data_IF_548643568968
#
_entry.id   IF_548643568968
#
_cell.length_a   1.000
_cell.length_b   1.000
_cell.length_c   1.000
_cell.angle_alpha   90.00
_cell.angle_beta   90.00
_cell.angle_gamma   90.00
#
_symmetry.space_group_name_H-M   'P 1'
#
loop_
_entity.id
_entity.type
_entity.pdbx_description
1 polymer ?
#
# COMPACT_ATOMS: atom_id res chain seq x y z
N UNK A 1 -0.38 -15.75 30.01
CA UNK A 1 -0.63 -17.23 29.93
C UNK A 1 0.65 -18.06 29.67
N UNK A 2 1.29 -17.58 28.76
CA UNK A 2 2.64 -18.48 28.35
C UNK A 2 3.85 -18.59 29.51
N UNK A 3 4.23 -17.33 30.23
CA UNK A 3 4.28 -17.50 31.36
C UNK A 3 4.00 -18.51 32.45
N UNK A 4 3.24 -19.29 31.78
CA UNK A 4 3.05 -20.34 32.91
C UNK A 4 3.56 -21.55 32.27
N UNK A 5 3.62 -21.66 31.05
CA UNK A 5 4.02 -23.33 30.21
C UNK A 5 5.82 -23.04 30.69
N UNK A 6 6.13 -24.34 31.32
CA UNK A 6 7.60 -24.20 31.53
C UNK A 6 7.94 -25.16 30.04
N UNK A 7 8.60 -24.73 29.59
CA UNK A 7 9.29 -25.27 28.25
C UNK A 7 10.28 -26.08 28.26
N UNK A 8 11.23 -27.07 27.48
CA UNK A 8 12.68 -27.90 27.87
C UNK A 8 13.64 -26.37 27.46
N UNK A 9 15.39 -26.82 28.06
CA UNK A 9 15.69 -25.96 28.58
C UNK A 9 16.61 -25.71 27.13
N UNK A 10 15.76 -26.04 26.47
CA UNK A 10 16.84 -26.29 24.70
C UNK A 10 15.73 -25.16 23.71
N UNK A 11 14.24 -24.70 24.47
CA UNK A 11 13.51 -24.16 23.29
C UNK A 11 13.58 -22.67 23.36
N UNK A 12 13.51 -21.93 22.31
CA UNK A 12 13.47 -20.44 22.03
C UNK A 12 12.51 -20.36 23.22
N UNK A 13 12.84 -18.96 23.53
CA UNK A 13 11.41 -18.18 24.06
C UNK A 13 10.12 -17.66 22.67
N UNK A 14 9.07 -18.29 23.70
CA UNK A 14 8.18 -17.83 22.43
C UNK A 14 7.66 -16.45 22.12
N UNK A 15 7.87 -16.03 21.13
CA UNK A 15 7.51 -14.86 20.85
C UNK A 15 6.18 -14.84 19.93
N UNK A 16 5.23 -13.87 20.88
CA UNK A 16 3.99 -13.64 20.42
C UNK A 16 4.07 -12.27 18.96
N UNK A 17 3.56 -12.85 17.69
CA UNK A 17 3.57 -11.80 16.93
C UNK A 17 2.43 -11.62 16.45
N UNK A 18 1.82 -10.35 16.70
CA UNK A 18 0.32 -9.75 16.28
C UNK A 18 0.61 -9.63 14.34
N UNK A 19 0.19 -10.36 13.61
CA UNK A 19 0.22 -10.32 12.11
C UNK A 19 -0.79 -8.79 12.07
N UNK A 20 0.01 -7.92 11.57
CA UNK A 20 -0.58 -6.88 10.85
C UNK A 20 0.03 -6.99 9.11
N UNK A 21 -1.30 -7.01 8.22
CA UNK A 21 -1.38 -6.93 6.69
C UNK A 21 -0.52 -5.94 6.07
N UNK A 22 -0.26 -4.28 6.98
CA UNK A 22 0.50 -3.68 6.32
C UNK A 22 1.62 -3.63 6.57
N UNK A 23 2.70 -4.49 7.68
CA UNK A 23 4.03 -5.14 7.36
C UNK A 23 4.15 -6.15 6.20
N UNK A 24 3.15 -6.33 5.51
CA UNK A 24 3.75 -7.16 4.35
C UNK A 24 4.81 -6.68 3.35
N UNK A 25 5.53 -7.40 2.20
CA UNK A 25 6.19 -6.98 1.70
C UNK A 25 5.21 -6.56 0.59
N UNK A 26 5.83 -4.84 0.26
CA UNK A 26 4.63 -4.29 -0.96
C UNK A 26 4.97 -4.67 -2.59
N UNK A 27 6.19 -5.04 -2.63
CA UNK A 27 6.75 -5.89 -3.83
C UNK A 27 7.98 -6.92 -3.31
N UNK A 28 8.02 -7.73 -4.43
CA UNK A 28 8.71 -8.90 -4.50
C UNK A 28 9.36 -8.74 -5.99
N UNK A 29 10.50 -8.58 -5.78
CA UNK A 29 11.17 -8.97 -6.74
C UNK A 29 12.33 -10.17 -6.98
N UNK A 30 12.46 -10.85 -8.06
CA UNK A 30 13.18 -12.09 -8.54
C UNK A 30 14.66 -11.74 -9.26
N UNK A 31 15.72 -12.16 -8.72
CA UNK A 31 16.80 -12.36 -9.11
C UNK A 31 17.52 -12.92 -9.56
N UNK A 32 17.74 -13.50 -10.90
CA UNK A 32 17.86 -15.01 -11.18
C UNK A 32 18.17 -14.86 -13.18
N UNK A 33 19.21 -15.74 -13.25
CA UNK A 33 20.14 -15.27 -14.56
C UNK A 33 20.78 -16.92 -14.51
N UNK A 34 21.76 -16.32 -15.37
CA UNK A 34 22.97 -17.93 -15.35
C UNK A 34 24.16 -17.80 -14.34
N UNK A 35 24.22 -16.76 -13.72
CA UNK A 35 25.15 -16.28 -12.65
C UNK A 35 24.86 -17.20 -11.33
N UNK A 36 26.39 -17.47 -11.11
CA UNK A 36 26.20 -18.79 -9.75
C UNK A 36 25.68 -17.61 -8.70
N UNK A 37 24.71 -18.45 -7.57
CA UNK A 37 24.24 -18.28 -6.65
C UNK A 37 24.70 -16.97 -5.57
N UNK A 38 26.24 -17.44 -5.43
CA UNK A 38 26.67 -16.02 -4.73
C UNK A 38 27.07 -14.95 -5.25
N UNK A 39 26.81 -14.87 -6.15
CA UNK A 39 27.12 -13.48 -7.17
C UNK A 39 25.75 -13.44 -7.40
N UNK A 40 24.84 -13.78 -7.45
CA UNK A 40 23.10 -13.22 -6.89
C UNK A 40 22.61 -12.89 -6.13
N UNK A 41 23.12 -13.80 -5.04
CA UNK A 41 23.21 -13.12 -3.36
C UNK A 41 23.77 -11.66 -3.34
N UNK A 42 25.33 -11.62 -3.73
CA UNK A 42 26.38 -10.24 -3.82
C UNK A 42 25.23 -9.25 -4.37
N UNK A 43 25.03 -9.33 -5.69
CA UNK A 43 24.17 -8.60 -6.61
C UNK A 43 22.75 -7.83 -5.96
N UNK A 44 22.29 -8.71 -5.27
CA UNK A 44 20.89 -8.57 -4.79
C UNK A 44 21.28 -7.45 -3.38
N UNK A 45 22.24 -7.88 -2.64
CA UNK A 45 22.63 -7.11 -1.47
C UNK A 45 23.42 -6.02 -1.34
N UNK A 46 24.52 -5.91 -2.56
CA UNK A 46 24.84 -4.46 -2.37
C UNK A 46 24.61 -3.10 -3.55
N UNK A 47 24.21 -4.25 -4.58
CA UNK A 47 23.51 -3.16 -5.58
C UNK A 47 22.38 -2.85 -5.62
N UNK A 48 21.62 -3.84 -5.36
CA UNK A 48 20.08 -3.79 -5.86
C UNK A 48 19.45 -3.18 -4.13
N UNK A 49 19.24 -3.78 -3.20
CA UNK A 49 19.23 -3.67 -1.85
C UNK A 49 19.49 -1.66 -1.61
N UNK A 50 20.69 -2.09 -1.80
CA UNK A 50 21.08 -0.55 -1.42
C UNK A 50 20.69 0.37 -1.98
N UNK A 51 20.59 0.96 -3.78
CA UNK A 51 19.67 1.25 -4.85
C UNK A 51 18.00 1.46 -4.42
N UNK A 52 17.42 0.43 -3.84
CA UNK A 52 16.27 -0.02 -3.14
C UNK A 52 16.01 1.17 -2.12
N UNK A 53 16.67 1.00 -1.09
CA UNK A 53 16.61 1.38 0.14
C UNK A 53 17.22 3.57 0.02
N UNK A 54 17.14 3.97 -0.74
CA UNK A 54 17.59 5.08 -0.65
C UNK A 54 16.00 5.66 -1.11
N UNK A 55 15.32 5.03 -1.30
CA UNK A 55 14.27 5.66 -1.81
C UNK A 55 12.84 5.92 -0.90
N UNK A 56 12.82 7.44 -0.89
CA UNK A 56 11.72 7.95 -0.01
C UNK A 56 10.58 6.95 0.07
N UNK A 57 10.33 6.61 1.04
CA UNK A 57 9.01 5.49 1.60
C UNK A 57 9.26 4.00 1.94
N UNK A 58 10.40 3.68 1.43
CA UNK A 58 11.32 2.39 1.88
C UNK A 58 11.40 2.08 3.29
N UNK A 59 11.08 1.58 4.20
CA UNK A 59 11.49 0.98 5.01
C UNK A 59 12.67 -0.23 4.90
N UNK A 60 12.49 -0.56 4.21
CA UNK A 60 13.62 -2.47 4.34
C UNK A 60 13.71 -3.22 3.24
N UNK A 61 14.83 -3.53 2.65
CA UNK A 61 14.61 -4.49 1.47
C UNK A 61 15.22 -5.36 2.12
N UNK A 62 14.80 -6.89 2.25
CA UNK A 62 15.14 -7.83 3.06
C UNK A 62 15.72 -8.95 1.65
N UNK A 63 16.51 -9.83 1.78
CA UNK A 63 17.11 -10.11 0.39
C UNK A 63 17.45 -11.76 0.97
N UNK A 64 16.38 -12.98 0.23
CA UNK A 64 16.08 -14.14 0.87
C UNK A 64 16.92 -15.25 -0.47
N UNK A 65 17.19 -16.10 0.02
CA UNK A 65 17.71 -17.21 -1.28
C UNK A 65 18.89 -16.73 -1.68
N UNK A 66 19.63 -17.67 -2.17
CA UNK A 66 21.04 -17.31 -2.84
C UNK A 66 22.28 -18.00 -1.85
N UNK A 67 23.20 -17.71 -2.31
CA UNK A 67 24.30 -18.43 -1.39
C UNK A 67 24.75 -17.32 -0.25
N UNK A 68 24.89 -16.97 0.25
CA UNK A 68 25.24 -15.98 1.45
C UNK A 68 27.11 -16.63 2.06
N UNK A 69 28.23 -16.26 1.60
CA UNK A 69 29.25 -16.03 0.94
C UNK A 69 29.69 -16.08 3.21
N UNK A 70 30.49 -16.75 3.65
CA UNK A 70 31.26 -16.65 4.96
C UNK A 70 32.76 -17.08 4.63
N UNK A 71 33.15 -16.97 5.86
CA UNK A 71 34.81 -17.63 6.01
C UNK A 71 34.62 -18.64 7.37
N UNK A 72 34.75 -20.00 6.34
CA UNK A 72 34.62 -20.80 7.57
C UNK A 72 35.73 -21.85 8.01
N UNK A 73 36.03 -21.46 9.70
CA UNK A 73 37.08 -22.61 10.23
C UNK A 73 37.00 -23.68 10.68
N UNK A 74 37.25 -24.69 9.70
CA UNK A 74 37.39 -26.21 10.42
C UNK A 74 38.01 -25.73 11.28
N UNK A 75 38.43 -27.15 12.84
CA UNK A 75 39.06 -26.94 13.63
C UNK A 75 39.71 -28.28 13.99
N UNK A 76 40.94 -28.91 13.89
CA UNK A 76 41.10 -29.98 14.00
C UNK A 76 41.16 -29.94 15.60
N UNK A 77 40.45 -30.56 16.33
CA UNK A 77 40.48 -31.30 18.02
C UNK A 77 41.81 -32.24 18.24
N UNK A 78 42.22 -32.97 17.48
CA UNK A 78 43.42 -33.70 17.64
C UNK A 78 44.60 -32.25 18.21
N UNK A 79 44.70 -31.74 17.15
CA UNK A 79 45.62 -30.48 17.38
C UNK A 79 45.38 -29.62 18.45
N UNK A 80 43.96 -29.07 18.34
CA UNK A 80 43.99 -28.39 19.64
C UNK A 80 44.02 -29.06 21.10
N UNK A 81 43.69 -30.13 21.25
CA UNK A 81 44.32 -31.05 22.37
C UNK A 81 45.64 -30.95 22.65
N UNK A 82 46.11 -31.48 21.48
CA UNK A 82 47.91 -31.31 21.88
C UNK A 82 48.41 -30.31 22.22
N UNK A 83 47.71 -29.07 21.85
CA UNK A 83 48.38 -27.78 21.77
C UNK A 83 47.58 -27.30 23.20
N UNK A 84 46.96 -28.36 24.11
CA UNK A 84 45.88 -27.74 25.28
C UNK A 84 45.15 -25.87 25.05
N UNK A 85 44.29 -26.45 23.50
CA UNK A 85 43.93 -25.00 22.96
C UNK A 85 42.12 -25.52 23.13
N UNK A 86 41.97 -24.16 23.48
CA UNK A 86 39.97 -24.11 23.23
C UNK A 86 39.51 -23.93 22.30
N UNK A 87 38.15 -24.31 22.04
CA UNK A 87 37.47 -23.92 20.92
C UNK A 87 37.32 -22.41 20.91
N UNK A 88 36.53 -21.79 22.77
CA UNK A 88 36.48 -20.77 23.01
C UNK A 88 37.55 -19.60 23.27
N UNK A 89 38.97 -20.05 23.61
CA UNK A 89 39.93 -19.42 23.02
C UNK A 89 40.04 -18.73 21.83
N UNK A 90 39.90 -19.66 20.88
CA UNK A 90 39.98 -19.74 19.60
C UNK A 90 38.96 -18.51 19.05
N UNK A 91 37.84 -19.10 19.44
CA UNK A 91 36.59 -18.13 18.96
C UNK A 91 36.86 -16.87 19.77
N UNK A 92 37.36 -16.39 20.92
CA UNK A 92 37.39 -15.75 21.58
C UNK A 92 38.66 -14.44 20.75
N UNK A 93 39.54 -15.24 20.84
CA UNK A 93 40.87 -14.65 19.85
C UNK A 93 40.63 -14.16 18.38
N UNK A 94 39.44 -14.83 17.61
CA UNK A 94 38.95 -14.47 16.31
C UNK A 94 38.18 -13.12 16.38
N UNK A 95 37.13 -12.96 17.36
CA UNK A 95 36.38 -11.89 17.71
C UNK A 95 37.27 -11.15 18.20
N UNK A 96 38.27 -10.54 18.85
CA UNK A 96 38.94 -9.07 19.36
C UNK A 96 39.49 -9.09 18.12
N UNK A 97 40.12 -9.98 17.16
CA UNK A 97 41.11 -9.26 15.98
C UNK A 97 39.77 -8.73 14.26
N UNK A 98 38.47 -9.11 14.99
CA UNK A 98 37.79 -9.10 14.02
C UNK A 98 37.26 -7.72 14.66
N UNK A 99 37.74 -6.78 14.74
CA UNK A 99 37.07 -5.03 15.19
C UNK A 99 37.21 -3.90 14.63
N UNK A 100 36.44 -3.74 14.13
CA UNK A 100 36.54 -2.02 13.82
C UNK A 100 36.69 -0.68 15.07
N UNK A 101 37.69 0.07 15.47
CA UNK A 101 37.99 0.52 16.24
C UNK A 101 37.88 1.95 16.17
N UNK A 102 37.03 2.42 16.44
CA UNK A 102 37.22 3.75 16.56
C UNK A 102 38.62 4.98 17.06
N UNK A 103 39.78 5.33 16.37
CA UNK A 103 41.23 5.19 16.95
C UNK A 103 41.32 7.15 17.08
N UNK A 104 39.57 7.65 17.39
CA UNK A 104 39.53 9.34 17.77
C UNK A 104 39.63 10.03 16.53
N UNK A 105 39.84 11.46 16.87
CA UNK A 105 39.42 12.13 15.66
C UNK A 105 41.00 12.63 16.07
N UNK A 106 41.39 13.18 15.13
CA UNK A 106 42.97 14.23 14.23
C UNK A 106 42.20 15.56 13.99
N UNK A 107 42.92 16.40 14.87
CA UNK A 107 42.11 18.18 14.33
C UNK A 107 43.30 18.73 13.50
N UNK A 108 43.67 19.25 12.56
CA UNK A 108 44.50 19.84 11.71
C UNK A 108 43.61 21.25 11.68
N UNK A 109 44.07 22.08 11.94
CA UNK A 109 43.84 23.54 11.65
C UNK A 109 42.14 23.64 12.05
N UNK A 110 41.19 23.76 11.14
CA UNK A 110 40.01 23.74 11.37
C UNK A 110 39.14 22.36 10.39
N UNK A 111 40.04 21.93 10.61
CA UNK A 111 39.72 20.20 9.92
C UNK A 111 39.99 19.26 11.08
N UNK A 112 38.58 18.42 11.50
CA UNK A 112 38.82 17.32 12.44
C UNK A 112 38.82 15.88 11.09
N UNK A 113 39.45 15.02 11.06
CA UNK A 113 39.89 13.49 10.59
C UNK A 113 39.09 12.63 11.97
N UNK A 114 38.23 11.79 11.51
CA UNK A 114 37.95 10.77 12.27
C UNK A 114 38.70 9.28 11.80
N UNK A 115 39.96 9.12 12.48
CA UNK A 115 40.73 7.80 12.78
C UNK A 115 39.67 6.76 12.79
N UNK A 116 39.38 5.64 11.78
CA UNK A 116 39.25 4.62 11.78
C UNK A 116 40.28 3.60 12.08
N UNK A 117 40.31 2.46 12.45
CA UNK A 117 41.43 1.15 12.83
C UNK A 117 40.29 0.29 11.79
N UNK A 118 40.55 -0.07 10.41
CA UNK A 118 39.34 -1.06 9.97
C UNK A 118 40.38 -2.64 10.42
N UNK A 119 39.72 -3.51 10.89
CA UNK A 119 40.51 -4.45 11.41
C UNK A 119 39.62 -5.70 11.01
N UNK A 120 39.01 -5.38 9.80
CA UNK A 120 37.66 -6.59 9.20
C UNK A 120 38.73 -7.70 8.29
N UNK A 121 38.48 -8.99 8.80
CA UNK A 121 39.02 -9.85 7.89
C UNK A 121 38.09 -10.40 6.60
N UNK A 122 38.78 -9.67 5.84
CA UNK A 122 38.46 -9.25 4.12
C UNK A 122 38.59 -11.00 3.45
N UNK A 123 39.77 -11.68 3.56
CA UNK A 123 40.12 -12.96 2.93
C UNK A 123 40.73 -14.10 3.57
N UNK A 124 40.54 -15.00 3.57
CA UNK A 124 40.94 -16.21 4.39
C UNK A 124 42.44 -16.24 4.95
N UNK A 125 42.96 -15.89 3.83
CA UNK A 125 44.39 -15.70 3.97
C UNK A 125 44.88 -15.14 5.18
N UNK A 126 43.99 -13.64 5.28
CA UNK A 126 44.66 -12.88 6.68
C UNK A 126 43.97 -13.97 7.87
N UNK A 127 42.86 -14.59 7.70
CA UNK A 127 42.67 -14.97 8.83
C UNK A 127 43.99 -16.65 9.38
N UNK A 128 44.32 -16.68 7.87
CA UNK A 128 45.13 -17.93 8.51
C UNK A 128 46.60 -17.63 9.44
N UNK A 129 46.81 -16.39 9.00
CA UNK A 129 47.81 -15.80 9.75
C UNK A 129 47.68 -15.53 11.08
N UNK A 130 46.37 -15.58 11.75
CA UNK A 130 46.44 -14.97 12.71
C UNK A 130 47.02 -15.86 13.71
N UNK A 131 47.75 -15.16 14.96
CA UNK A 131 48.24 -15.98 16.33
C UNK A 131 47.63 -16.29 17.49
N UNK A 132 47.25 -17.42 17.34
CA UNK A 132 46.14 -18.25 18.42
C UNK A 132 46.82 -18.34 19.64
N UNK A 133 48.02 -18.69 19.60
CA UNK A 133 48.90 -18.56 20.69
C UNK A 133 50.77 -18.67 20.86
N UNK A 134 50.63 -17.99 21.61
CA UNK A 134 52.34 -17.93 21.76
C UNK A 134 52.68 -18.50 23.20
N UNK A 135 53.69 -19.49 23.11
CA UNK A 135 54.44 -20.00 23.91
C UNK A 135 55.80 -20.20 24.04
N UNK A 136 56.55 -19.13 24.82
CA UNK A 136 57.98 -18.93 24.68
C UNK A 136 58.34 -18.35 23.17
N UNK A 137 59.23 -18.65 22.24
CA UNK A 137 59.18 -18.29 21.22
C UNK A 137 58.19 -19.38 20.14
N UNK A 138 57.70 -20.49 20.60
CA UNK A 138 56.93 -20.81 19.41
C UNK A 138 55.50 -20.18 19.14
N UNK A 139 55.32 -19.75 18.47
CA UNK A 139 54.05 -19.00 17.27
C UNK A 139 53.13 -20.18 16.79
N UNK A 140 51.97 -20.44 17.65
CA UNK A 140 50.82 -21.09 16.97
C UNK A 140 50.13 -20.16 16.46
N UNK A 141 49.70 -20.44 14.52
CA UNK A 141 48.99 -19.70 14.12
C UNK A 141 47.43 -20.49 13.72
N UNK A 142 46.82 -19.50 13.94
CA UNK A 142 44.90 -20.27 12.88
C UNK A 142 45.47 -21.73 11.82
N UNK A 143 45.94 -21.45 10.89
CA UNK A 143 46.37 -22.12 9.85
C UNK A 143 46.93 -24.15 10.64
N UNK A 144 47.52 -23.57 11.72
CA UNK A 144 48.30 -24.75 12.68
C UNK A 144 47.31 -25.45 12.56
N UNK A 145 45.96 -25.00 13.09
CA UNK A 145 45.29 -25.86 14.01
C UNK A 145 43.61 -25.51 13.34
N UNK A 146 43.88 -25.09 12.23
CA UNK A 146 42.54 -24.70 11.29
C UNK A 146 42.68 -25.08 9.89
N UNK A 147 41.40 -25.00 9.32
CA UNK A 147 41.32 -25.12 8.14
C UNK A 147 40.72 -23.94 7.98
N UNK A 148 40.69 -23.08 6.77
CA UNK A 148 40.49 -21.52 6.85
C UNK A 148 40.16 -21.42 5.10
N UNK A 149 38.49 -21.37 4.63
CA UNK A 149 38.84 -21.71 3.34
C UNK A 149 36.56 -20.57 2.91
N UNK A 150 36.67 -20.34 2.46
CA UNK A 150 35.79 -19.30 2.21
C UNK A 150 34.41 -20.31 1.22
N UNK A 151 33.19 -20.72 2.24
CA UNK A 151 32.51 -21.35 1.99
C UNK A 151 30.98 -20.69 2.10
N UNK A 152 29.87 -21.09 2.44
CA UNK A 152 28.40 -20.86 2.15
C UNK A 152 27.82 -20.65 3.30
N UNK A 153 27.37 -20.04 3.83
CA UNK A 153 26.38 -20.13 5.46
C UNK A 153 25.17 -21.19 4.99
N UNK A 154 24.76 -21.80 6.10
CA UNK A 154 24.09 -23.00 5.83
C UNK A 154 22.75 -22.13 5.35
N UNK A 155 21.96 -22.90 4.70
CA UNK A 155 20.88 -22.66 3.69
C UNK A 155 19.56 -22.74 4.49
N UNK A 156 18.48 -21.44 4.94
CA UNK A 156 17.94 -21.50 5.45
C UNK A 156 16.50 -21.46 4.53
N UNK A 157 16.44 -20.83 3.69
CA UNK A 157 15.30 -20.26 2.43
C UNK A 157 15.81 -20.88 1.10
N UNK A 158 15.37 -21.75 0.51
CA UNK A 158 15.45 -21.41 -1.02
C UNK A 158 14.62 -20.77 -1.53
N UNK A 159 14.92 -20.35 -2.62
CA UNK A 159 13.75 -19.29 -3.85
C UNK A 159 13.94 -19.51 -5.20
N UNK A 160 13.03 -19.39 -5.96
CA UNK A 160 12.98 -20.62 -7.10
C UNK A 160 11.88 -19.91 -8.09
N UNK A 161 12.57 -19.64 -8.90
CA UNK A 161 11.74 -18.93 -10.11
C UNK A 161 11.14 -19.66 -11.36
N UNK A 162 10.74 -19.96 -12.01
CA UNK A 162 10.21 -20.96 -13.09
C UNK A 162 11.03 -22.01 -12.70
N UNK A 163 11.46 -22.85 -11.43
CA UNK A 163 12.16 -23.90 -11.35
C UNK A 163 13.60 -23.61 -11.16
N UNK A 164 14.16 -22.52 -11.41
CA UNK A 164 15.59 -22.35 -11.38
C UNK A 164 15.92 -21.76 -9.64
N UNK A 165 16.84 -21.74 -9.58
CA UNK A 165 16.90 -21.59 -8.16
C UNK A 165 17.21 -20.10 -7.95
N UNK A 166 16.76 -19.08 -7.05
CA UNK A 166 16.70 -17.48 -7.66
C UNK A 166 17.36 -16.90 -6.37
N UNK A 167 17.36 -15.41 -6.52
CA UNK A 167 17.18 -14.47 -5.05
C UNK A 167 15.68 -13.53 -5.22
N UNK A 168 15.52 -13.18 -3.64
CA UNK A 168 14.13 -12.65 -3.28
C UNK A 168 14.21 -11.63 -2.99
N UNK A 169 14.31 -10.21 -3.65
CA UNK A 169 14.24 -9.28 -2.64
C UNK A 169 12.72 -8.69 -2.20
N UNK A 170 12.43 -9.01 -1.13
CA UNK A 170 11.05 -8.08 -0.53
C UNK A 170 11.02 -6.80 -0.25
N UNK A 171 9.94 -5.79 -0.65
CA UNK A 171 10.75 -4.44 -0.29
C UNK A 171 9.49 -4.33 0.45
N UNK A 172 9.71 -3.24 1.66
CA UNK A 172 8.76 -3.29 2.50
C UNK A 172 8.67 -1.65 2.63
N UNK A 173 7.52 -0.60 2.77
CA UNK A 173 7.20 0.55 3.03
C UNK A 173 7.29 1.02 4.09
N UNK A 174 7.50 2.27 4.73
CA UNK A 174 7.38 3.28 5.66
C UNK A 174 5.85 3.04 6.37
N UNK A 175 5.56 3.58 7.33
CA UNK A 175 4.20 2.96 8.21
C UNK A 175 3.64 4.68 7.96
N UNK A 176 2.17 4.85 7.28
CA UNK A 176 1.34 5.87 6.44
C UNK A 176 1.67 6.29 5.39
N UNK A 177 3.43 5.50 4.61
CA UNK A 177 3.23 5.78 3.59
C UNK A 177 1.87 5.51 2.06
N UNK A 178 2.29 6.24 1.27
CA UNK A 178 1.71 5.16 0.01
C UNK A 178 1.63 4.31 -0.90
N UNK A 179 1.26 2.98 -0.68
CA UNK A 179 1.70 2.15 -1.33
C UNK A 179 1.94 1.89 -3.24
N UNK A 180 0.99 2.56 -3.68
CA UNK A 180 1.46 3.21 -5.10
C UNK A 180 2.44 3.72 -5.41
N UNK A 181 2.75 4.91 -4.87
CA UNK A 181 3.92 5.99 -5.04
C UNK A 181 4.95 5.17 -4.62
N UNK A 182 5.20 4.27 -4.06
CA UNK A 182 6.72 3.89 -3.38
C UNK A 182 6.83 2.63 -4.51
N UNK A 183 5.55 1.88 -4.86
CA UNK A 183 5.68 0.94 -5.63
C UNK A 183 6.39 1.53 -6.99
N UNK A 184 5.81 2.44 -7.85
CA UNK A 184 5.85 3.51 -8.88
C UNK A 184 7.29 3.84 -8.46
N UNK A 185 7.64 4.31 -7.63
CA UNK A 185 9.18 4.78 -7.23
C UNK A 185 10.02 3.92 -7.72
N UNK A 186 10.02 2.81 -6.67
CA UNK A 186 10.59 1.54 -6.99
C UNK A 186 10.86 0.69 -7.72
N UNK A 187 9.77 0.80 -9.06
CA UNK A 187 9.87 0.04 -10.30
C UNK A 187 10.39 1.00 -11.42
N UNK A 188 10.47 2.33 -11.57
CA UNK A 188 11.09 2.99 -11.71
C UNK A 188 12.79 3.08 -12.01
N UNK A 189 13.06 2.81 -10.43
CA UNK A 189 14.64 2.26 -10.32
C UNK A 189 14.59 1.41 -10.94
N UNK A 190 14.11 -0.03 -10.30
CA UNK A 190 14.38 -1.37 -10.94
C UNK A 190 14.38 -1.15 -12.42
N UNK A 191 13.85 -0.58 -13.17
CA UNK A 191 14.27 -0.17 -14.35
C UNK A 191 15.75 0.09 -15.36
N UNK A 192 16.10 1.37 -14.15
CA UNK A 192 17.40 1.88 -14.26
C UNK A 192 18.60 0.81 -13.96
N UNK A 193 18.26 0.52 -12.84
CA UNK A 193 18.91 -1.16 -12.74
C UNK A 193 19.09 -2.08 -13.46
N UNK A 194 17.91 -2.23 -13.87
CA UNK A 194 18.23 -3.33 -14.74
C UNK A 194 18.78 -3.56 -16.02
N UNK A 195 19.06 -1.57 -16.87
CA UNK A 195 19.84 -1.50 -17.63
C UNK A 195 21.16 -1.55 -17.27
N UNK A 196 21.53 -1.38 -16.28
CA UNK A 196 22.89 -1.01 -15.54
C UNK A 196 23.82 -2.30 -15.55
N UNK A 197 23.06 -3.68 -15.14
CA UNK A 197 23.08 -5.18 -14.24
C UNK A 197 22.99 -5.65 -15.79
N UNK A 198 22.58 -5.32 -16.86
CA UNK A 198 22.71 -6.02 -18.65
C UNK A 198 24.00 -5.67 -18.98
N UNK A 199 24.41 -4.67 -18.68
CA UNK A 199 25.54 -3.96 -19.22
C UNK A 199 26.73 -4.73 -18.42
N UNK A 200 26.69 -5.63 -17.24
CA UNK A 200 27.60 -6.62 -16.57
C UNK A 200 27.32 -7.88 -17.03
N UNK A 201 25.57 -8.37 -17.02
CA UNK A 201 25.89 -9.47 -17.44
C UNK A 201 24.30 -9.48 -18.60
N UNK A 202 23.99 -10.01 -19.23
CA UNK A 202 23.06 -9.60 -20.55
C UNK A 202 21.69 -10.59 -20.15
N UNK A 203 22.24 -11.93 -19.42
CA UNK A 203 21.56 -12.79 -18.86
C UNK A 203 21.17 -12.98 -17.72
N UNK A 204 20.97 -11.55 -16.86
CA UNK A 204 20.55 -11.48 -15.49
C UNK A 204 19.21 -11.22 -15.62
N UNK A 205 18.38 -11.30 -14.91
CA UNK A 205 17.01 -11.01 -15.05
C UNK A 205 16.70 -10.32 -13.68
N UNK A 206 15.86 -9.70 -13.47
CA UNK A 206 15.24 -8.69 -12.62
C UNK A 206 13.90 -8.28 -12.85
N UNK A 207 13.01 -9.53 -12.10
CA UNK A 207 11.23 -9.19 -12.42
C UNK A 207 10.50 -8.64 -11.65
N UNK A 208 9.76 -8.02 -11.63
CA UNK A 208 8.87 -8.17 -10.30
C UNK A 208 7.57 -9.24 -10.61
N UNK A 209 7.51 -9.57 -9.16
CA UNK A 209 6.59 -11.36 -8.95
C UNK A 209 5.70 -10.66 -8.43
N UNK A 210 5.47 -9.94 -7.52
CA UNK A 210 4.03 -9.34 -7.12
C UNK A 210 4.17 -7.74 -6.74
N UNK A 211 3.77 -7.51 -7.02
CA UNK A 211 3.30 -5.95 -7.15
C UNK A 211 1.83 -5.56 -6.45
N UNK A 212 1.71 -5.44 -4.98
CA UNK A 212 0.44 -5.16 -4.48
C UNK A 212 -0.27 -3.62 -4.65
N UNK A 213 0.83 -3.06 -5.18
CA UNK A 213 0.29 -1.82 -6.27
C UNK A 213 -0.84 -2.21 -7.26
N UNK A 214 -0.31 -2.96 -7.70
CA UNK A 214 -0.84 -3.81 -8.99
C UNK A 214 -2.31 -3.83 -8.37
N UNK A 215 -3.08 -4.47 -7.42
CA UNK A 215 -4.28 -4.91 -7.13
C UNK A 215 -4.76 -3.32 -6.67
N UNK A 216 -4.11 -2.52 -6.14
CA UNK A 216 -4.33 -1.14 -5.32
C UNK A 216 -5.22 -0.13 -6.81
N UNK A 217 -4.57 -0.21 -7.61
CA UNK A 217 -4.56 0.28 -8.89
C UNK A 217 -5.60 -0.33 -10.31
N UNK A 218 -6.03 -2.05 -9.92
CA UNK A 218 -6.51 -2.48 -10.70
C UNK A 218 -8.33 -2.43 -9.67
N UNK A 219 -8.72 -2.41 -8.39
CA UNK A 219 -9.41 -2.22 -7.62
C UNK A 219 -9.94 -0.89 -7.76
N UNK A 220 -9.08 0.35 -7.49
CA UNK A 220 -9.29 1.92 -8.39
C UNK A 220 -9.99 1.81 -9.95
N UNK A 221 -9.63 0.93 -10.44
CA UNK A 221 -10.20 0.80 -11.78
C UNK A 221 -11.73 0.38 -11.87
N UNK A 222 -11.44 -0.79 -10.97
CA UNK A 222 -12.87 -1.30 -11.60
C UNK A 222 -13.77 -0.29 -10.37
N UNK A 223 -13.56 0.30 -9.42
CA UNK A 223 -15.06 0.81 -8.57
C UNK A 223 -14.92 2.20 -9.72
N UNK A 224 -14.13 3.02 -10.68
CA UNK A 224 -14.30 4.13 -11.47
C UNK A 224 -15.35 3.24 -12.50
N UNK A 225 -14.80 2.07 -13.28
CA UNK A 225 -15.71 1.36 -14.55
C UNK A 225 -16.89 1.10 -13.53
N UNK A 226 -17.03 0.45 -12.31
CA UNK A 226 -18.69 0.30 -12.19
C UNK A 226 -19.30 1.32 -11.81
N UNK A 227 -18.49 2.24 -11.08
CA UNK A 227 -19.40 3.74 -11.08
C UNK A 227 -19.72 4.36 -12.38
N UNK A 228 -19.17 4.02 -13.37
CA UNK A 228 -19.46 4.90 -14.74
C UNK A 228 -20.75 3.62 -15.75
N UNK A 229 -20.13 2.78 -15.61
CA UNK A 229 -21.53 1.75 -16.09
C UNK A 229 -22.63 1.38 -15.19
N UNK A 230 -22.22 1.22 -14.14
CA UNK A 230 -23.32 1.00 -13.03
C UNK A 230 -24.56 2.47 -12.84
N UNK A 231 -23.79 3.59 -12.91
CA UNK A 231 -24.19 5.07 -13.05
C UNK A 231 -24.87 4.83 -14.47
N UNK A 232 -24.73 4.87 -15.56
CA UNK A 232 -25.13 5.00 -17.12
C UNK A 232 -25.91 4.06 -16.75
N UNK A 233 -26.03 2.73 -16.14
CA UNK A 233 -27.44 1.90 -16.46
C UNK A 233 -28.44 2.11 -15.73
N UNK A 234 -28.17 3.20 -14.33
CA UNK A 234 -29.23 3.62 -13.02
C UNK A 234 -29.78 4.52 -14.04
N UNK A 235 -28.97 5.50 -14.65
CA UNK A 235 -29.25 7.23 -15.18
C UNK A 235 -30.34 6.01 -16.99
N UNK A 236 -29.95 4.97 -17.28
CA UNK A 236 -31.18 4.70 -18.34
C UNK A 236 -31.97 4.29 -17.67
N UNK A 237 -32.40 3.05 -16.73
CA UNK A 237 -33.34 2.79 -16.01
C UNK A 237 -34.07 3.92 -15.19
N UNK A 238 -33.62 5.12 -14.79
CA UNK A 238 -34.56 5.70 -14.01
C UNK A 238 -35.03 6.95 -15.07
N UNK A 239 -34.39 6.95 -16.32
CA UNK A 239 -35.30 7.59 -17.93
C UNK A 239 -35.86 6.89 -18.09
N UNK A 240 -36.09 5.29 -18.10
CA UNK A 240 -37.09 4.69 -18.62
C UNK A 240 -38.38 4.79 -17.46
N UNK A 241 -37.99 5.08 -16.24
CA UNK A 241 -39.18 4.89 -15.16
C UNK A 241 -39.80 6.44 -15.46
N UNK A 242 -38.88 7.33 -14.75
CA UNK A 242 -39.50 8.79 -14.66
C UNK A 242 -39.71 9.09 -16.04
N UNK A 243 -39.28 8.87 -16.84
CA UNK A 243 -39.48 9.68 -18.73
C UNK A 243 -39.36 11.01 -18.71
N UNK A 244 -38.45 11.50 -18.00
CA UNK A 244 -38.05 13.07 -17.55
C UNK A 244 -36.52 13.20 -17.82
N UNK A 245 -35.69 13.80 -18.84
CA UNK A 245 -34.27 13.72 -18.88
C UNK A 245 -33.72 14.62 -17.77
N UNK A 246 -34.69 15.99 -17.18
CA UNK A 246 -34.33 16.79 -16.28
C UNK A 246 -34.16 16.18 -14.35
N UNK A 247 -35.00 15.08 -14.38
CA UNK A 247 -35.48 14.56 -13.17
C UNK A 247 -34.15 13.64 -13.21
N UNK A 248 -34.09 12.64 -14.29
CA UNK A 248 -33.09 11.95 -14.38
C UNK A 248 -31.71 12.50 -14.45
N UNK A 249 -31.36 13.87 -14.78
CA UNK A 249 -30.40 14.72 -14.38
C UNK A 249 -29.57 14.92 -13.17
N UNK A 250 -30.71 15.00 -12.38
CA UNK A 250 -30.93 15.50 -11.00
C UNK A 250 -30.01 14.39 -10.35
N UNK A 251 -30.55 13.27 -10.19
CA UNK A 251 -30.00 12.03 -9.88
C UNK A 251 -28.65 11.99 -9.86
N UNK A 252 -28.04 11.63 -11.35
CA UNK A 252 -27.02 11.62 -12.14
C UNK A 252 -26.01 13.18 -11.47
N UNK A 253 -26.38 13.94 -11.26
CA UNK A 253 -25.36 14.70 -10.64
C UNK A 253 -25.27 14.26 -8.81
N UNK A 254 -26.30 13.81 -8.51
CA UNK A 254 -26.22 13.22 -6.98
C UNK A 254 -24.82 12.02 -7.03
N UNK A 255 -24.79 11.47 -7.68
CA UNK A 255 -23.46 10.50 -7.79
C UNK A 255 -22.61 10.32 -7.69
N UNK A 256 -22.33 10.93 -8.45
CA UNK A 256 -20.66 11.79 -8.39
C UNK A 256 -20.17 12.77 -6.74
N UNK A 257 -21.10 13.39 -6.45
CA UNK A 257 -20.53 14.40 -5.60
C UNK A 257 -20.90 13.48 -4.31
N UNK A 258 -21.98 12.79 -4.11
CA UNK A 258 -21.56 11.32 -2.93
C UNK A 258 -20.56 10.94 -3.07
N UNK A 259 -19.80 10.61 -3.99
CA UNK A 259 -18.92 9.38 -4.37
C UNK A 259 -17.62 10.47 -3.66
N UNK A 260 -17.64 11.83 -4.43
CA UNK A 260 -16.14 12.85 -3.69
C UNK A 260 -16.72 13.13 -2.48
N UNK A 261 -17.51 13.00 -1.91
CA UNK A 261 -18.14 13.07 -0.24
C UNK A 261 -17.82 11.94 0.54
N UNK A 262 -17.46 10.74 0.66
CA UNK A 262 -17.47 9.69 0.53
C UNK A 262 -15.81 9.85 0.44
N UNK A 263 -14.95 9.53 -0.59
CA UNK A 263 -13.40 9.80 -0.47
C UNK A 263 -12.83 10.41 0.39
N UNK A 264 -14.11 12.16 0.45
CA UNK A 264 -13.16 13.18 1.81
C UNK A 264 -13.05 12.84 2.73
N UNK A 265 -14.67 11.89 3.67
CA UNK A 265 -14.36 11.49 4.92
C UNK A 265 -13.91 10.36 4.92
N UNK A 266 -13.41 9.47 3.88
CA UNK A 266 -12.77 8.24 3.85
C UNK A 266 -11.05 9.19 4.55
N UNK A 267 -10.79 10.00 3.74
CA UNK A 267 -9.52 10.40 3.79
C UNK A 267 -9.30 11.19 5.53
N UNK A 268 -10.56 12.23 5.60
CA UNK A 268 -10.43 12.52 7.06
C UNK A 268 -10.52 11.67 7.79
N UNK A 269 -10.45 10.36 7.74
CA UNK A 269 -10.90 9.25 9.19
C UNK A 269 -9.46 8.83 8.98
N UNK A 270 -8.43 8.85 8.20
CA UNK A 270 -6.96 8.02 8.04
C UNK A 270 -7.63 6.76 6.93
N UNK A 271 -8.30 6.41 6.91
CA UNK A 271 -9.10 5.28 6.29
C UNK A 271 -8.14 5.19 4.82
N UNK A 272 -7.34 4.17 4.33
CA UNK A 272 -6.23 4.07 3.44
C UNK A 272 -7.08 3.40 2.46
N UNK A 273 -6.79 3.58 1.22
CA UNK A 273 -7.17 3.02 0.09
C UNK A 273 -6.80 1.32 -0.03
N UNK A 274 -7.40 0.42 0.39
CA UNK A 274 -7.34 -0.87 0.18
C UNK A 274 -8.11 -2.10 -0.43
N UNK A 275 -8.13 -3.08 -1.11
CA UNK A 275 -9.42 -3.44 -1.38
C UNK A 275 -10.45 -3.65 -0.81
N UNK A 276 -10.24 -3.74 0.40
CA UNK A 276 -11.85 -4.15 1.21
C UNK A 276 -12.49 -2.37 1.52
N UNK A 277 -11.44 -1.61 1.74
CA UNK A 277 -12.24 -0.25 1.40
C UNK A 277 -12.84 0.44 0.54
N UNK A 278 -12.28 -0.20 -0.74
CA UNK A 278 -12.84 0.02 -2.14
C UNK A 278 -13.64 -0.69 -2.38
N UNK A 279 -13.78 -1.94 -2.04
CA UNK A 279 -14.71 -2.97 -2.27
C UNK A 279 -15.96 -2.14 -1.31
N UNK A 280 -16.11 -1.85 0.09
CA UNK A 280 -16.80 -1.25 0.91
C UNK A 280 -17.35 -0.03 -0.18
N UNK A 281 -16.66 0.85 -0.55
CA UNK A 281 -17.24 1.97 -1.52
C UNK A 281 -17.74 1.46 -2.77
N UNK A 282 -17.76 0.60 -3.35
CA UNK A 282 -18.56 -0.24 -4.27
C UNK A 282 -20.09 -0.53 -4.07
N UNK A 283 -19.89 -1.20 -3.12
CA UNK A 283 -21.29 -1.46 -2.38
C UNK A 283 -22.09 -0.41 -2.01
N UNK A 284 -21.23 0.83 -1.35
CA UNK A 284 -21.88 2.13 -0.85
C UNK A 284 -22.51 2.78 -2.15
N UNK A 285 -21.92 2.80 -3.52
CA UNK A 285 -22.30 3.40 -4.42
C UNK A 285 -23.26 2.92 -5.08
N UNK A 286 -23.66 1.29 -5.01
CA UNK A 286 -24.86 0.73 -5.64
C UNK A 286 -26.02 1.15 -4.50
N UNK A 287 -25.94 1.89 -3.11
CA UNK A 287 -27.14 2.25 -2.69
C UNK A 287 -27.38 3.33 -2.45
N UNK A 288 -26.55 4.35 -3.23
CA UNK A 288 -26.70 5.95 -2.99
C UNK A 288 -28.13 6.38 -3.60
N UNK A 289 -28.53 5.93 -4.62
CA UNK A 289 -29.54 6.32 -5.65
C UNK A 289 -30.81 6.04 -4.98
N UNK A 290 -31.02 5.20 -3.71
CA UNK A 290 -32.09 4.93 -3.54
C UNK A 290 -32.83 6.18 -2.66
N UNK A 291 -32.07 7.00 -1.72
CA UNK A 291 -32.64 8.32 -1.01
C UNK A 291 -33.09 9.03 -1.73
N UNK A 292 -32.00 9.07 -3.19
CA UNK A 292 -32.19 10.54 -4.01
C UNK A 292 -33.91 10.21 -5.17
N UNK A 293 -33.85 8.58 -5.27
CA UNK A 293 -35.15 8.72 -5.89
C UNK A 293 -36.69 8.97 -5.32
N UNK A 294 -36.48 8.16 -3.57
CA UNK A 294 -37.57 8.34 -3.06
C UNK A 294 -38.15 10.12 -2.69
N UNK A 295 -36.91 10.63 -2.72
CA UNK A 295 -37.25 12.33 -2.59
C UNK A 295 -37.51 13.37 -3.66
N UNK A 296 -37.28 12.81 -4.91
CA UNK A 296 -37.20 13.11 -6.49
C UNK A 296 -39.05 13.24 -6.81
N UNK A 297 -39.63 11.69 -6.23
CA UNK A 297 -40.87 11.40 -6.37
C UNK A 297 -41.53 11.87 -5.61
N UNK A 298 -41.44 12.39 -3.89
CA UNK A 298 -42.33 13.52 -3.39
C UNK A 298 -42.38 14.31 -3.63
N UNK A 299 -41.13 14.98 -4.02
CA UNK A 299 -41.32 16.71 -4.76
C UNK A 299 -42.40 16.49 -5.75
N UNK A 300 -42.01 15.66 -7.30
CA UNK A 300 -42.69 15.52 -7.77
C UNK A 300 -44.11 15.08 -7.46
N UNK A 301 -44.66 14.68 -6.78
CA UNK A 301 -45.93 14.19 -5.70
C UNK A 301 -46.67 15.46 -5.62
N UNK A 302 -45.91 16.38 -4.99
CA UNK A 302 -46.47 17.46 -4.80
C UNK A 302 -46.34 18.31 -5.13
N UNK A 303 -45.68 18.71 -6.66
CA UNK A 303 -45.89 19.45 -7.45
C UNK A 303 -47.39 19.16 -8.38
N UNK A 304 -47.56 18.04 -8.80
CA UNK A 304 -48.42 17.46 -9.22
C UNK A 304 -49.62 17.74 -8.57
N UNK A 305 -49.89 18.01 -7.58
CA UNK A 305 -50.98 18.86 -6.52
C UNK A 305 -51.32 20.00 -6.55
N UNK A 306 -49.99 20.43 -7.54
CA UNK A 306 -50.48 22.07 -7.89
C UNK A 306 -49.56 22.61 -6.97
N UNK A 307 -48.51 22.57 -5.97
CA UNK A 307 -47.81 23.48 -5.05
C UNK A 307 -46.56 23.71 -6.13
N UNK A 308 -46.64 24.62 -5.86
CA UNK A 308 -45.06 25.93 -6.55
C UNK A 308 -43.67 25.07 -6.20
N UNK A 309 -42.68 25.03 -7.17
CA UNK A 309 -41.60 24.83 -7.17
C UNK A 309 -40.93 24.59 -5.90
N UNK A 310 -40.42 25.84 -5.43
CA UNK A 310 -39.68 25.75 -3.69
C UNK A 310 -40.46 25.26 -2.67
N UNK A 311 -42.17 25.27 -2.90
CA UNK A 311 -43.25 24.74 -1.41
C UNK A 311 -43.23 23.04 -1.61
N UNK A 312 -42.98 22.54 -3.16
CA UNK A 312 -43.07 21.31 -3.28
C UNK A 312 -41.93 20.76 -2.63
N UNK A 313 -41.03 20.92 -3.12
CA UNK A 313 -39.57 20.57 -3.13
C UNK A 313 -39.27 20.24 -1.59
N UNK A 314 -39.98 21.37 -0.17
CA UNK A 314 -39.99 21.91 0.79
C UNK A 314 -40.78 20.57 1.50
N UNK A 315 -42.36 20.50 1.26
CA UNK A 315 -42.84 19.97 1.58
C UNK A 315 -43.43 18.12 1.34
N UNK A 316 -42.43 18.10 0.05
CA UNK A 316 -42.14 16.79 -0.57
C UNK A 316 -40.97 16.16 0.27
N UNK A 317 -39.83 16.78 0.47
CA UNK A 317 -38.81 16.43 1.36
C UNK A 317 -39.13 16.20 2.73
N UNK A 318 -39.22 16.93 3.49
CA UNK A 318 -40.42 16.71 4.49
C UNK A 318 -41.05 15.99 4.98
N UNK A 319 -41.79 15.10 4.26
CA UNK A 319 -42.86 13.99 3.84
C UNK A 319 -42.22 12.80 4.28
N UNK A 320 -41.27 12.47 3.30
CA UNK A 320 -40.27 11.72 3.39
C UNK A 320 -39.06 11.58 4.11
N UNK A 321 -38.50 12.90 4.63
CA UNK A 321 -37.70 12.50 5.13
C UNK A 321 -36.50 12.20 6.49
N UNK A 322 -38.20 11.85 7.36
CA UNK A 322 -38.34 10.78 8.64
C UNK A 322 -37.96 9.67 8.41
N UNK A 323 -38.57 9.25 7.19
CA UNK A 323 -38.71 7.71 6.92
C UNK A 323 -37.46 7.13 5.77
N UNK A 324 -36.70 8.00 4.94
CA UNK A 324 -35.19 7.94 4.79
C UNK A 324 -34.53 7.46 5.40
N UNK A 325 -34.55 8.68 6.75
CA UNK A 325 -33.54 8.57 7.50
C UNK A 325 -33.52 7.58 8.97
N UNK A 326 -34.78 6.79 9.10
CA UNK A 326 -35.00 5.47 9.76
C UNK A 326 -34.46 4.79 8.65
N UNK A 327 -34.74 4.42 7.35
CA UNK A 327 -34.26 3.54 6.55
C UNK A 327 -32.91 2.85 6.38
N UNK A 328 -32.01 4.39 6.56
CA UNK A 328 -30.96 5.14 5.82
C UNK A 328 -29.96 4.31 7.46
N UNK A 329 -30.55 5.06 8.21
CA UNK A 329 -29.90 4.75 9.46
C UNK A 329 -30.07 3.05 9.96
N UNK A 330 -30.82 2.28 9.84
CA UNK A 330 -31.04 1.13 10.12
C UNK A 330 -30.51 0.13 9.09
N UNK A 331 -29.87 0.24 8.07
CA UNK A 331 -28.76 0.45 7.11
C UNK A 331 -27.96 0.02 8.00
N UNK A 332 -27.12 1.17 8.51
CA UNK A 332 -25.87 1.90 8.93
C UNK A 332 -25.51 1.26 10.13
N UNK A 333 -26.80 0.30 10.92
CA UNK A 333 -26.75 0.02 12.35
C UNK A 333 -26.69 -1.52 11.69
N UNK A 334 -26.50 -2.27 10.48
CA UNK A 334 -25.71 -3.45 10.25
C UNK A 334 -24.23 -3.50 10.39
N UNK A 335 -23.91 -2.60 9.79
CA UNK A 335 -22.62 -2.27 9.82
C UNK A 335 -21.74 -1.97 10.94
N UNK A 336 -22.39 -0.99 11.81
CA UNK A 336 -21.80 -0.55 13.40
C UNK A 336 -20.89 -2.16 14.21
N UNK A 337 -22.20 -3.05 14.03
CA UNK A 337 -21.32 -3.95 15.23
C UNK A 337 -20.06 -4.05 14.62
N UNK A 338 -19.40 -4.72 13.08
CA UNK A 338 -18.66 -4.97 12.29
C UNK A 338 -17.01 -3.83 12.70
N UNK A 339 -17.24 -3.15 13.38
CA UNK A 339 -16.23 -1.64 13.92
C UNK A 339 -15.98 -2.50 15.18
N UNK A 340 -16.65 -2.84 15.75
CA UNK A 340 -15.96 -3.37 17.19
C UNK A 340 -16.29 -4.73 17.66
N UNK A 341 -16.15 -5.52 16.45
CA UNK A 341 -15.55 -6.71 16.54
C UNK A 341 -13.59 -6.88 16.66
N UNK A 342 -13.06 -7.54 17.70
CA UNK A 342 -11.95 -8.00 17.45
C UNK A 342 -11.37 -9.56 16.92
N UNK A 343 -9.73 -9.32 16.45
CA UNK A 343 -9.31 -9.48 15.80
C UNK A 343 -8.77 -9.29 14.24
N UNK A 344 -8.35 -10.74 14.02
CA UNK A 344 -7.37 -10.20 12.48
C UNK A 344 -8.85 -9.80 11.11
N UNK A 345 -9.67 -11.06 11.65
CA UNK A 345 -11.05 -10.41 10.81
C UNK A 345 -11.33 -9.32 11.03
N UNK A 346 -11.60 -8.80 11.91
CA UNK A 346 -11.79 -7.37 12.50
C UNK A 346 -11.36 -5.89 11.65
N UNK A 347 -10.16 -6.41 11.53
CA UNK A 347 -9.53 -5.51 10.90
C UNK A 347 -9.64 -4.98 9.17
N UNK A 348 -10.09 -6.11 9.07
CA UNK A 348 -10.09 -6.88 7.23
C UNK A 348 -11.61 -6.16 7.02
N UNK A 349 -12.72 -6.69 7.51
CA UNK A 349 -14.28 -5.56 7.78
C UNK A 349 -14.48 -4.44 7.93
N UNK A 350 -13.45 -4.18 8.82
CA UNK A 350 -13.63 -2.77 9.39
C UNK A 350 -13.78 -1.71 8.31
N UNK A 351 -12.71 -1.89 7.57
CA UNK A 351 -12.21 -1.24 6.70
C UNK A 351 -13.36 -1.25 5.59
N UNK A 352 -13.66 -2.10 5.26
CA UNK A 352 -15.00 -2.48 4.21
C UNK A 352 -16.39 -1.88 4.66
N UNK A 353 -16.94 -1.76 5.91
CA UNK A 353 -17.91 -1.39 6.97
C UNK A 353 -17.64 -0.13 7.01
N UNK A 354 -16.85 1.11 7.20
CA UNK A 354 -16.56 2.36 7.41
C UNK A 354 -17.16 2.82 6.24
N UNK A 355 -16.67 2.76 4.97
CA UNK A 355 -16.67 3.60 3.39
C UNK A 355 -18.34 3.01 3.78
N UNK A 356 -19.03 2.38 3.63
CA UNK A 356 -20.22 1.94 3.20
C UNK A 356 -20.76 2.78 4.15
N UNK A 357 -20.68 3.07 5.22
CA UNK A 357 -21.64 4.22 6.07
C UNK A 357 -21.31 5.34 5.73
N UNK A 358 -20.25 5.79 5.34
CA UNK A 358 -19.90 6.77 5.43
C UNK A 358 -20.27 7.37 3.71
N UNK A 359 -21.05 6.42 3.21
CA UNK A 359 -21.58 6.19 1.52
C UNK A 359 -22.94 6.58 1.63
N UNK A 360 -23.91 6.02 2.75
CA UNK A 360 -24.97 6.16 3.37
C UNK A 360 -25.25 7.26 4.26
N UNK A 361 -24.32 8.08 4.78
CA UNK A 361 -24.67 8.97 5.49
C UNK A 361 -24.62 10.26 4.66
N UNK A 362 -23.47 10.58 3.31
CA UNK A 362 -23.47 11.30 2.88
C UNK A 362 -24.75 11.41 1.36
N UNK A 363 -25.38 10.24 1.05
CA UNK A 363 -26.48 9.76 0.02
C UNK A 363 -27.71 10.46 1.03
N UNK A 364 -27.98 10.45 2.02
CA UNK A 364 -28.68 10.72 3.31
C UNK A 364 -28.45 12.43 2.75
N UNK A 365 -27.30 13.03 3.29
CA UNK A 365 -27.33 14.39 3.27
C UNK A 365 -27.65 14.73 1.93
N UNK A 366 -26.52 14.64 1.10
CA UNK A 366 -26.96 14.75 -0.31
C UNK A 366 -28.59 14.72 -1.22
N UNK A 367 -29.43 13.64 -0.42
CA UNK A 367 -30.58 13.49 -0.52
C UNK A 367 -31.70 14.97 -0.24
N UNK A 368 -31.59 14.96 1.08
CA UNK A 368 -32.70 15.86 1.48
C UNK A 368 -32.15 17.56 1.59
N UNK A 369 -30.38 17.90 0.93
CA UNK A 369 -29.79 19.17 0.46
C UNK A 369 -30.01 19.63 -0.98
N UNK A 370 -28.82 18.56 -1.47
CA UNK A 370 -28.88 19.19 -3.25
C UNK A 370 -30.01 18.67 -3.85
N UNK A 371 -30.80 17.39 -3.67
CA UNK A 371 -31.83 16.99 -4.33
C UNK A 371 -32.90 17.95 -4.34
N UNK A 372 -33.48 18.62 -3.03
CA UNK A 372 -34.76 19.46 -3.30
C UNK A 372 -34.02 20.42 -4.13
N UNK A 373 -32.77 21.35 -3.91
CA UNK A 373 -32.59 22.39 -4.24
C UNK A 373 -32.11 22.43 -5.53
N UNK A 374 -32.02 21.22 -6.46
CA UNK A 374 -31.83 21.17 -7.83
C UNK A 374 -33.09 20.82 -8.41
N UNK A 375 -33.97 20.50 -7.85
CA UNK A 375 -35.68 20.22 -8.27
C UNK A 375 -35.99 21.17 -7.95
N UNK A 376 -36.08 22.60 -6.80
CA UNK A 376 -37.17 23.75 -6.72
C UNK A 376 -36.05 24.75 -8.00
N UNK A 377 -34.41 24.67 -8.30
CA UNK A 377 -34.38 25.14 -9.67
C UNK A 377 -34.77 25.01 -10.94
N UNK A 378 -34.93 24.09 -11.23
CA UNK A 378 -34.85 23.27 -12.73
C UNK A 378 -35.80 23.73 -13.34
N UNK A 379 -37.30 23.34 -12.72
CA UNK A 379 -38.67 23.91 -12.87
C UNK A 379 -39.60 25.10 -13.05
N UNK A 380 -38.45 26.42 -12.97
CA UNK A 380 -39.23 27.19 -13.00
C UNK A 380 -39.72 27.45 -14.34
N UNK A 381 -41.06 27.20 -14.71
CA UNK A 381 -41.85 27.68 -15.91
C UNK A 381 -41.03 29.07 -16.34
N UNK A 382 -40.60 29.32 -17.33
CA UNK A 382 -40.00 30.72 -18.03
C UNK A 382 -41.30 31.33 -18.30
N UNK A 383 -41.83 31.95 -17.51
CA UNK A 383 -43.17 33.21 -17.99
C UNK A 383 -43.11 33.63 -19.61
N UNK A 384 -43.64 32.67 -20.24
CA UNK A 384 -44.07 33.39 -21.70
C UNK A 384 -44.41 34.56 -21.65
N UNK A 385 -43.67 35.76 -21.70
CA UNK A 385 -43.83 36.76 -22.20
C UNK A 385 -44.39 36.65 -23.49
N UNK A 386 -45.47 36.27 -23.95
CA UNK A 386 -45.56 36.81 -25.34
C UNK A 386 -45.12 37.55 -26.20
N UNK A 387 -43.92 37.55 -26.74
CA UNK A 387 -43.27 38.56 -27.55
C UNK A 387 -42.53 38.01 -28.80
N UNK A 388 -43.27 37.73 -29.36
CA UNK A 388 -42.66 36.67 -30.77
C UNK A 388 -41.04 37.78 -31.20
N UNK A 389 -40.07 36.84 -31.35
CA UNK A 389 -39.21 37.39 -32.46
C UNK A 389 -38.05 35.78 -32.74
N UNK A 390 -38.42 36.02 -33.68
CA UNK A 390 -37.43 34.45 -34.53
C UNK A 390 -35.86 34.81 -34.07
N UNK A 391 -35.31 33.75 -33.82
CA UNK A 391 -33.74 33.52 -34.09
C UNK A 391 -33.19 32.79 -32.61
N UNK A 392 -32.89 31.40 -33.60
CA UNK A 392 -31.58 30.69 -33.41
C UNK A 392 -31.44 29.79 -31.74
N UNK A 393 -30.77 29.24 -31.76
CA UNK A 393 -30.73 28.00 -30.71
C UNK A 393 -29.71 27.91 -29.41
N UNK A 394 -30.48 28.63 -28.37
CA UNK A 394 -29.40 28.29 -26.99
C UNK A 394 -28.93 26.99 -26.12
N UNK A 395 -27.75 26.29 -27.00
CA UNK A 395 -26.90 25.50 -26.64
C UNK A 395 -25.97 25.85 -25.60
N UNK A 396 -26.49 26.90 -25.30
CA UNK A 396 -24.98 27.37 -23.79
C UNK A 396 -25.32 26.81 -22.48
N UNK A 397 -26.22 26.93 -21.72
CA UNK A 397 -26.18 26.21 -20.60
C UNK A 397 -25.72 24.72 -20.65
N UNK A 398 -26.04 23.65 -20.95
CA UNK A 398 -25.56 22.39 -21.26
C UNK A 398 -24.22 22.09 -21.34
N UNK A 399 -22.99 23.26 -21.96
CA UNK A 399 -21.97 23.60 -22.06
C UNK A 399 -21.69 23.30 -20.98
N UNK A 400 -22.10 24.34 -19.98
CA UNK A 400 -21.08 24.92 -18.76
C UNK A 400 -21.56 23.93 -17.52
N UNK A 401 -22.41 23.65 -17.75
CA UNK A 401 -22.61 22.54 -16.84
C UNK A 401 -21.77 21.04 -16.91
N UNK A 402 -21.45 20.83 -18.19
CA UNK A 402 -20.71 19.75 -18.91
C UNK A 402 -19.15 19.84 -18.21
N UNK A 403 -19.04 21.35 -18.91
CA UNK A 403 -17.24 21.95 -18.25
C UNK A 403 -17.13 21.86 -16.51
N UNK A 404 -18.53 22.14 -15.87
CA UNK A 404 -17.88 22.35 -14.26
C UNK A 404 -17.65 21.09 -13.89
N UNK A 405 -19.09 20.07 -14.14
CA UNK A 405 -18.74 18.35 -13.82
C UNK A 405 -17.42 17.93 -14.05
N UNK A 406 -16.83 18.38 -15.23
CA UNK A 406 -15.61 17.73 -15.61
C UNK A 406 -14.51 18.16 -15.29
N UNK A 407 -14.40 19.47 -14.54
CA UNK A 407 -13.32 19.78 -13.81
C UNK A 407 -13.53 19.49 -13.01
N UNK A 408 -14.42 19.67 -11.92
CA UNK A 408 -15.02 18.82 -10.86
C UNK A 408 -14.17 17.21 -10.51
N UNK A 409 -14.50 17.05 -11.26
CA UNK A 409 -14.39 15.20 -11.31
C UNK A 409 -12.23 15.06 -11.97
N UNK A 410 -12.11 15.71 -13.04
CA UNK A 410 -10.38 15.81 -13.43
C UNK A 410 -9.57 15.88 -11.81
N UNK A 411 -10.31 17.29 -11.52
CA UNK A 411 -9.43 18.07 -10.08
C UNK A 411 -9.68 16.86 -9.23
N UNK A 412 -10.84 16.33 -8.82
CA UNK A 412 -10.80 15.37 -7.44
C UNK A 412 -9.89 14.11 -7.94
N UNK A 413 -10.11 13.33 -9.43
CA UNK A 413 -8.88 12.22 -9.63
C UNK A 413 -7.86 12.42 -9.84
N UNK A 414 -7.27 13.99 -9.98
CA UNK A 414 -5.98 14.36 -9.86
C UNK A 414 -5.64 14.11 -7.97
N UNK A 415 -6.39 14.97 -7.27
CA UNK A 415 -6.25 14.78 -5.91
C UNK A 415 -6.43 13.45 -5.01
N UNK A 416 -7.19 12.32 -5.68
CA UNK A 416 -7.32 10.97 -5.55
C UNK A 416 -5.80 10.11 -5.72
N UNK A 417 -5.78 10.52 -7.12
CA UNK A 417 -4.47 10.52 -7.80
C UNK A 417 -3.03 10.76 -7.12
N UNK A 418 -3.12 11.69 -6.60
CA UNK A 418 -1.79 12.47 -5.93
C UNK A 418 -1.88 11.58 -4.19
N UNK A 419 -2.59 11.51 -3.85
CA UNK A 419 -3.54 11.07 -2.27
C UNK A 419 -2.90 9.35 -2.32
N UNK A 420 -3.55 8.29 -3.35
CA UNK A 420 -3.45 7.45 -3.62
C UNK A 420 -1.76 6.74 -3.89
#
# INVERSE_FOLDING_TARGET
>A
RLDRVRLPMDAELPVLLKYDPSLDPILRIGLYGSEELSRLRFLGEEDIKRALERIEGVAAVVVSGGLEEEIQVELDERKLAALGLSLGQIAGRLAAENVNITGGSLRDGHTEFLVRTLNEFVRPEVMRSIVVQRTGDAIVRLSDVARVYTGHKEREIITRIDGAESVELAVYKEGGTNTVTVSNAVTARLESLRIELNRIDPNLKVDVITDQARYIRQAVREVLETALYGGLLAILVLYLFLRSVKKTLIISISIPVSVIATFFLMYVSDISLNIMSLGGLTLGVGLLVDNAIVVLEAVQRKRDAGLDEVEAARVGTSEVGRDITASTMTTICVFVPIVFVEGVAAQLFRDQALPVAFSLVISLIVARTLIPMLASREFRPQQTSTKRAEGSPTAAPIRWIGNAVFFVTTGVLRLVLKAA
#
